data_IF_942857046686
#
_entry.id   IF_942857046686
#
_cell.length_a   1.000
_cell.length_b   1.000
_cell.length_c   1.000
_cell.angle_alpha   90.00
_cell.angle_beta   90.00
_cell.angle_gamma   90.00
#
_symmetry.space_group_name_H-M   'P 1'
#
loop_
_entity.id
_entity.type
_entity.pdbx_description
1 polymer ?
#
# COMPACT_ATOMS: atom_id res chain seq x y z
N UNK A 1 19.78 20.89 -5.61
CA UNK A 1 19.37 21.27 -4.11
C UNK A 1 18.02 20.93 -3.30
N UNK A 2 17.23 19.92 -3.47
CA UNK A 2 16.45 19.71 -3.23
C UNK A 2 16.39 19.08 -1.22
N UNK A 3 17.26 18.24 -1.01
CA UNK A 3 17.13 17.75 -0.02
C UNK A 3 17.14 18.41 1.28
N UNK A 4 17.86 19.47 2.04
CA UNK A 4 17.69 20.59 2.63
C UNK A 4 16.25 21.31 2.92
N UNK A 5 15.72 21.61 1.97
CA UNK A 5 14.22 22.10 1.90
C UNK A 5 13.14 21.30 2.69
N UNK A 6 13.28 19.55 2.07
CA UNK A 6 12.42 19.11 2.76
C UNK A 6 12.41 18.65 4.30
N UNK A 7 14.17 18.57 4.44
CA UNK A 7 14.27 18.25 5.91
C UNK A 7 14.38 19.06 7.34
N UNK A 8 14.02 20.44 6.08
CA UNK A 8 13.73 21.79 7.12
C UNK A 8 12.52 21.91 7.55
N UNK A 9 11.54 21.16 6.52
CA UNK A 9 10.39 21.72 5.83
C UNK A 9 10.71 23.02 5.61
N UNK A 10 11.30 23.50 4.87
CA UNK A 10 11.45 25.29 4.78
C UNK A 10 11.05 25.56 2.89
N UNK A 11 10.22 26.34 2.17
CA UNK A 11 10.39 26.68 1.12
C UNK A 11 11.43 27.71 0.19
N UNK A 12 12.07 27.83 1.73
CA UNK A 12 13.17 29.38 1.16
C UNK A 12 13.91 29.03 0.43
N UNK A 13 13.69 29.64 -0.74
CA UNK A 13 14.44 29.11 -1.85
C UNK A 13 14.09 28.59 -3.31
N UNK A 14 13.02 27.68 -2.82
CA UNK A 14 12.20 27.15 -3.81
C UNK A 14 11.53 28.24 -4.71
N UNK A 15 11.54 27.94 -6.36
CA UNK A 15 10.88 28.42 -7.11
C UNK A 15 10.00 27.87 -8.06
N UNK A 16 9.15 28.52 -8.97
CA UNK A 16 8.92 27.31 -10.75
C UNK A 16 7.61 26.28 -9.61
N UNK A 17 8.03 25.30 -10.29
CA UNK A 17 7.64 24.08 -10.42
C UNK A 17 7.70 23.52 -8.97
N UNK A 18 9.22 23.57 -8.37
CA UNK A 18 9.35 23.09 -7.28
C UNK A 18 8.56 23.70 -6.03
N UNK A 19 8.81 24.88 -6.28
CA UNK A 19 7.79 25.85 -5.27
C UNK A 19 6.42 25.33 -5.20
N UNK A 20 5.38 25.27 -6.27
CA UNK A 20 4.30 24.31 -5.88
C UNK A 20 4.22 23.17 -5.86
N UNK A 21 4.97 22.22 -5.80
CA UNK A 21 5.14 21.01 -5.81
C UNK A 21 5.12 20.91 -4.24
N UNK A 22 6.11 21.90 -3.21
CA UNK A 22 6.00 21.96 -2.25
C UNK A 22 5.10 22.44 -1.26
N UNK A 23 4.74 23.58 -1.84
CA UNK A 23 3.22 24.19 -1.05
C UNK A 23 2.28 23.04 -1.17
N UNK A 24 1.86 22.63 -2.55
CA UNK A 24 0.83 21.69 -2.81
C UNK A 24 0.90 20.31 -1.29
N UNK A 25 2.33 19.79 -1.20
CA UNK A 25 2.57 19.10 -0.13
C UNK A 25 2.59 19.58 1.39
N UNK A 26 2.92 20.79 1.48
CA UNK A 26 2.35 21.29 2.78
C UNK A 26 1.19 21.59 3.12
N UNK A 27 0.40 21.50 2.41
CA UNK A 27 -0.78 22.10 2.34
C UNK A 27 -1.40 20.61 2.48
N UNK A 28 -1.26 19.79 1.91
CA UNK A 28 -1.83 18.46 1.99
C UNK A 28 -1.34 17.69 3.82
N UNK A 29 -0.48 18.01 4.05
CA UNK A 29 0.06 17.84 5.55
C UNK A 29 -0.31 18.21 6.61
N UNK A 30 -0.75 20.03 6.21
CA UNK A 30 -1.09 20.58 7.08
C UNK A 30 -3.04 19.75 7.55
N UNK A 31 -3.39 19.91 6.37
CA UNK A 31 -4.58 19.44 6.18
C UNK A 31 -5.13 18.00 6.95
N UNK A 32 -4.24 16.85 6.74
CA UNK A 32 -4.36 15.61 7.43
C UNK A 32 -4.53 16.07 8.95
N UNK A 33 -2.98 16.78 9.45
CA UNK A 33 -2.60 17.12 10.62
C UNK A 33 -3.75 18.04 10.89
N UNK A 34 -4.69 18.63 10.58
CA UNK A 34 -5.55 19.56 10.92
C UNK A 34 -7.09 18.50 10.92
N UNK A 35 -7.06 17.74 10.12
CA UNK A 35 -8.42 16.84 10.62
C UNK A 35 -7.92 15.82 11.59
N UNK A 36 -6.79 15.19 11.61
CA UNK A 36 -6.44 14.17 12.98
C UNK A 36 -6.41 15.04 14.27
N UNK A 37 -5.64 16.34 14.24
CA UNK A 37 -5.89 16.89 15.56
C UNK A 37 -7.39 17.65 16.22
N UNK A 38 -8.59 18.24 15.49
CA UNK A 38 -9.97 18.36 15.30
C UNK A 38 -10.91 16.97 15.79
N UNK A 39 -10.12 15.48 15.13
CA UNK A 39 -10.97 14.23 15.86
C UNK A 39 -10.31 13.82 17.16
N UNK A 40 -9.11 13.89 17.44
CA UNK A 40 -8.48 13.27 18.26
C UNK A 40 -7.55 13.59 18.99
N UNK A 41 -7.21 15.32 19.38
CA UNK A 41 -6.77 16.37 19.81
C UNK A 41 -4.95 16.18 19.71
N UNK A 42 -4.49 15.32 19.24
CA UNK A 42 -3.19 15.55 19.06
C UNK A 42 -2.83 15.62 17.57
N UNK A 43 -1.33 16.69 17.85
CA UNK A 43 -1.08 17.03 16.33
C UNK A 43 -0.21 16.24 15.86
N UNK A 44 0.24 15.50 14.86
CA UNK A 44 0.77 15.02 14.33
C UNK A 44 1.81 15.41 12.89
N UNK A 45 1.46 16.59 12.59
CA UNK A 45 2.64 17.54 11.99
C UNK A 45 3.72 17.18 11.49
N UNK A 46 4.42 16.82 12.73
CA UNK A 46 6.13 16.77 12.33
C UNK A 46 6.09 15.21 11.96
N UNK A 47 5.31 14.01 12.80
CA UNK A 47 5.58 12.79 12.24
C UNK A 47 4.98 12.27 10.59
N UNK A 48 4.06 13.18 10.22
CA UNK A 48 4.00 13.62 8.68
C UNK A 48 4.86 14.12 7.87
N UNK A 49 5.78 14.76 8.48
CA UNK A 49 6.82 16.31 7.71
C UNK A 49 8.07 14.91 7.68
N UNK A 50 8.43 14.30 8.48
CA UNK A 50 9.56 13.30 9.21
C UNK A 50 9.62 12.49 7.79
N UNK A 51 7.63 11.42 8.07
CA UNK A 51 7.64 10.24 6.49
C UNK A 51 8.07 10.97 4.76
N UNK A 52 7.41 12.72 4.92
CA UNK A 52 7.56 12.72 3.20
C UNK A 52 9.12 13.49 3.30
N UNK A 53 9.73 13.85 4.83
CA UNK A 53 11.46 14.40 4.07
C UNK A 53 12.17 12.83 4.24
N UNK A 54 11.70 11.86 4.88
CA UNK A 54 12.73 10.41 4.42
C UNK A 54 12.20 10.05 2.80
N UNK A 55 11.16 10.23 2.35
CA UNK A 55 10.58 9.91 0.68
C UNK A 55 11.68 10.97 0.00
N UNK A 56 11.41 12.25 -0.08
CA UNK A 56 12.85 13.43 -0.67
C UNK A 56 13.85 12.87 -0.85
N UNK A 57 14.36 12.75 0.42
CA UNK A 57 15.85 11.77 0.70
C UNK A 57 16.28 11.27 0.23
N UNK A 58 15.38 9.95 -0.01
CA UNK A 58 15.35 8.91 -1.13
C UNK A 58 15.37 8.74 -1.96
N UNK A 59 14.36 9.67 -2.87
CA UNK A 59 14.27 9.78 -4.20
C UNK A 59 15.60 10.66 -4.46
N UNK A 60 16.31 11.41 -3.45
CA UNK A 60 16.72 12.59 -3.80
C UNK A 60 18.45 11.53 -4.12
N UNK A 61 18.98 10.32 -2.94
CA UNK A 61 19.66 9.35 -3.17
C UNK A 61 19.93 8.88 -4.81
N UNK A 62 18.42 8.32 -4.83
CA UNK A 62 18.21 7.63 -6.23
C UNK A 62 18.84 8.42 -7.59
N UNK A 63 17.86 9.73 -7.73
CA UNK A 63 18.62 10.59 -8.88
C UNK A 63 20.36 10.75 -8.59
N UNK A 64 20.91 11.00 -7.72
CA UNK A 64 22.32 10.85 -7.63
C UNK A 64 23.07 9.72 -7.90
N UNK A 65 22.75 8.41 -7.80
CA UNK A 65 23.22 7.57 -7.73
C UNK A 65 22.99 7.75 -9.79
N UNK A 66 21.72 7.52 -10.09
CA UNK A 66 21.58 7.68 -11.52
C UNK A 66 22.38 8.48 -12.37
N UNK A 67 22.07 9.86 -11.98
CA UNK A 67 23.21 10.91 -11.88
C UNK A 67 24.53 11.03 -12.57
N UNK A 68 25.34 10.11 -11.63
CA UNK A 68 26.40 10.14 -11.38
C UNK A 68 27.11 8.53 -11.80
N UNK A 69 26.00 8.02 -12.37
CA UNK A 69 26.45 6.29 -12.78
C UNK A 69 27.12 5.26 -11.41
N UNK A 70 26.81 5.78 -10.42
CA UNK A 70 27.36 5.26 -9.33
C UNK A 70 26.06 4.46 -8.97
N UNK A 71 27.01 2.79 -8.53
CA UNK A 71 26.13 1.71 -8.54
C UNK A 71 26.30 1.03 -7.05
N UNK A 72 25.43 1.28 -5.91
CA UNK A 72 25.35 1.06 -4.61
C UNK A 72 25.60 -0.35 -4.56
N UNK A 73 25.50 -1.04 -3.10
CA UNK A 73 25.64 -2.84 -2.38
C UNK A 73 24.01 -2.47 -2.97
N UNK A 74 23.75 -3.90 -3.50
CA UNK A 74 22.54 -4.19 -3.78
C UNK A 74 21.54 -4.44 -2.20
N UNK A 75 22.28 -4.10 -1.34
CA UNK A 75 21.65 -4.21 -0.03
C UNK A 75 21.68 -2.54 0.25
N UNK A 76 22.12 -1.91 -0.54
CA UNK A 76 22.24 -0.04 -0.12
C UNK A 76 21.21 0.34 -1.01
N UNK A 77 21.29 -0.28 -1.93
CA UNK A 77 20.01 0.40 -2.67
C UNK A 77 18.66 -0.01 -2.14
N UNK A 78 18.41 -1.42 -1.68
CA UNK A 78 17.34 -1.51 -1.09
C UNK A 78 16.58 -1.24 0.05
N UNK A 79 17.64 -0.67 1.13
CA UNK A 79 17.22 0.49 2.08
C UNK A 79 16.71 1.46 2.03
N UNK A 80 17.31 1.84 0.59
CA UNK A 80 16.78 2.93 0.11
C UNK A 80 15.58 3.15 -0.84
N UNK A 81 15.31 2.48 -1.54
CA UNK A 81 14.38 1.84 -2.31
C UNK A 81 13.21 1.20 -1.52
N UNK A 82 12.86 0.68 -0.68
CA UNK A 82 11.84 0.64 0.80
C UNK A 82 11.72 1.89 1.08
N UNK A 83 12.28 3.08 1.05
CA UNK A 83 11.63 4.58 1.39
C UNK A 83 11.10 4.56 0.21
N UNK A 84 11.72 5.34 -1.02
CA UNK A 84 11.75 5.74 -2.52
C UNK A 84 10.42 4.77 -2.80
N UNK A 85 9.89 3.69 -2.70
CA UNK A 85 8.83 3.31 -3.30
C UNK A 85 6.92 4.10 -2.50
N UNK A 86 7.37 4.80 -1.54
CA UNK A 86 6.78 5.80 -0.63
C UNK A 86 5.41 5.02 -0.64
N UNK A 87 5.36 3.46 -0.28
CA UNK A 87 3.74 2.48 0.55
C UNK A 87 3.85 3.23 1.54
N UNK A 88 4.49 3.57 2.18
CA UNK A 88 4.24 4.02 4.10
C UNK A 88 3.72 5.40 4.35
N UNK A 89 3.84 6.07 3.06
CA UNK A 89 3.44 7.85 3.26
C UNK A 89 1.88 7.60 2.74
N UNK A 90 1.39 6.81 2.29
CA UNK A 90 0.38 6.40 1.82
C UNK A 90 -0.61 5.30 3.24
N UNK A 91 0.16 4.39 3.65
CA UNK A 91 -0.76 3.49 4.76
C UNK A 91 -0.65 4.15 6.39
N UNK A 92 0.26 4.86 6.93
CA UNK A 92 0.29 5.22 8.50
C UNK A 92 0.02 6.35 7.98
N UNK A 93 -0.51 7.69 7.52
CA UNK A 93 -1.39 8.59 8.07
C UNK A 93 -2.78 7.96 7.66
N UNK A 94 -3.01 7.21 6.91
CA UNK A 94 -4.53 6.73 7.11
C UNK A 94 -4.99 5.34 8.09
N UNK A 95 -3.66 4.97 8.35
CA UNK A 95 -4.12 4.15 10.11
C UNK A 95 -4.29 5.27 10.99
N UNK A 96 -3.47 5.97 11.11
CA UNK A 96 -4.47 7.26 12.20
C UNK A 96 -5.27 7.05 12.46
N UNK A 97 -6.26 6.89 11.23
CA UNK A 97 -7.94 7.58 10.87
C UNK A 97 -8.46 6.74 11.03
N UNK A 98 -7.83 5.03 11.21
CA UNK A 98 -8.16 4.13 11.12
C UNK A 98 -8.55 3.49 12.99
N UNK A 99 -7.35 3.68 13.24
CA UNK A 99 -7.06 3.35 15.26
C UNK A 99 -6.61 4.68 15.58
N UNK A 100 -7.64 5.81 16.59
CA UNK A 100 -7.45 6.94 16.75
C UNK A 100 -6.59 7.12 17.84
N UNK A 101 -6.43 5.35 18.46
CA UNK A 101 -5.27 5.76 20.03
C UNK A 101 -4.47 4.95 19.45
N UNK A 102 -3.90 5.21 17.71
CA UNK A 102 -2.35 4.70 17.52
C UNK A 102 -1.52 5.90 18.15
N UNK A 103 -0.19 5.44 18.86
CA UNK A 103 0.88 6.36 18.92
C UNK A 103 1.50 6.28 18.16
N UNK A 104 2.23 7.81 18.43
CA UNK A 104 2.95 8.14 17.58
C UNK A 104 3.83 8.02 16.77
N UNK A 105 4.90 7.29 17.75
CA UNK A 105 6.16 6.03 17.49
C UNK A 105 6.15 5.81 16.62
N UNK A 106 5.15 5.33 15.98
CA UNK A 106 4.75 4.03 14.87
C UNK A 106 4.69 4.81 13.55
N UNK A 107 4.53 6.42 13.81
CA UNK A 107 5.05 7.44 12.35
C UNK A 107 6.24 8.07 12.47
N UNK A 108 7.12 7.14 13.76
CA UNK A 108 8.63 7.84 13.43
C UNK A 108 9.11 6.85 12.50
N UNK A 109 10.04 6.96 11.70
CA UNK A 109 11.04 6.31 10.46
C UNK A 109 11.89 6.01 11.17
N UNK A 110 12.62 6.07 12.84
CA UNK A 110 13.21 5.45 13.35
C UNK A 110 12.87 3.86 13.72
N UNK A 111 11.46 3.89 14.20
CA UNK A 111 10.64 3.06 14.73
C UNK A 111 9.55 2.48 14.04
N UNK A 112 9.48 2.33 12.78
CA UNK A 112 8.82 1.73 12.12
C UNK A 112 8.76 0.12 12.28
N UNK A 113 7.37 -0.37 12.85
CA UNK A 113 6.89 -1.62 12.89
C UNK A 113 7.05 -2.71 11.46
N UNK A 114 7.70 -4.34 11.75
CA UNK A 114 7.78 -4.89 11.04
C UNK A 114 7.31 -5.01 9.88
N UNK A 115 5.78 -5.15 10.19
CA UNK A 115 4.65 -5.15 9.30
C UNK A 115 4.74 -3.53 8.10
N UNK A 116 5.34 -2.69 9.16
CA UNK A 116 5.55 -1.17 7.74
C UNK A 116 6.80 -1.26 6.96
N UNK A 117 7.85 -1.60 7.61
CA UNK A 117 8.88 -2.48 7.05
C UNK A 117 8.40 -3.47 5.37
N UNK A 118 7.39 -4.44 5.65
CA UNK A 118 7.27 -5.18 4.87
C UNK A 118 6.85 -4.96 3.92
N UNK A 119 5.51 -4.05 4.07
CA UNK A 119 4.86 -3.05 3.28
C UNK A 119 5.70 -2.39 2.54
N UNK A 120 6.94 -2.03 2.73
CA UNK A 120 7.88 -0.66 1.94
C UNK A 120 8.61 -1.64 0.98
N UNK A 121 9.17 -3.18 1.62
CA UNK A 121 10.30 -3.76 0.88
C UNK A 121 9.61 -4.82 -0.08
N UNK A 122 8.27 -5.14 0.22
CA UNK A 122 7.83 -6.23 -0.68
C UNK A 122 7.37 -5.13 -2.38
N UNK A 123 6.82 -3.94 -2.07
CA UNK A 123 6.25 -3.41 -3.50
C UNK A 123 7.19 -3.05 -3.87
N UNK A 124 9.30 -2.62 -3.17
CA UNK A 124 9.69 -2.44 -4.23
C UNK A 124 10.67 -3.74 -5.33
N UNK A 125 10.17 -4.57 -4.06
CA UNK A 125 11.09 -6.18 -5.04
C UNK A 125 9.71 -6.30 -5.99
N UNK A 126 8.38 -5.92 -6.14
CA UNK A 126 7.59 -6.37 -7.16
C UNK A 126 7.62 -5.28 -8.20
N UNK A 127 8.14 -4.42 -7.74
CA UNK A 127 8.35 -3.07 -8.88
C UNK A 127 9.69 -3.48 -9.47
N UNK A 128 10.85 -3.73 -8.86
CA UNK A 128 11.91 -4.45 -9.24
C UNK A 128 12.09 -4.80 -10.33
N UNK A 129 10.95 -6.52 -9.66
CA UNK A 129 11.67 -7.53 -11.03
C UNK A 129 10.36 -7.60 -12.53
N UNK A 130 9.61 -6.50 -12.08
CA UNK A 130 9.04 -6.31 -13.21
C UNK A 130 9.64 -5.13 -14.10
N UNK A 131 10.12 -3.78 -13.80
CA UNK A 131 10.33 -2.84 -14.29
C UNK A 131 11.97 -3.06 -15.03
N UNK A 132 13.43 -3.86 -14.37
CA UNK A 132 13.91 -4.21 -14.58
C UNK A 132 15.07 -4.00 -16.52
N UNK A 133 13.87 -4.34 -17.20
CA UNK A 133 14.51 -4.45 -18.45
C UNK A 133 14.14 -2.59 -19.08
N UNK A 134 13.11 -1.94 -18.66
CA UNK A 134 13.06 -0.36 -18.60
C UNK A 134 14.01 0.22 -17.89
N UNK A 135 14.43 -0.02 -16.71
CA UNK A 135 15.29 0.85 -15.94
C UNK A 135 16.93 0.62 -16.48
N UNK A 136 16.72 -0.70 -16.62
CA UNK A 136 18.15 -1.04 -17.46
C UNK A 136 18.81 0.15 -18.92
N UNK A 137 17.69 0.34 -19.89
CA UNK A 137 17.25 1.09 -20.61
C UNK A 137 17.71 2.64 -20.52
N UNK A 138 16.62 2.82 -19.24
CA UNK A 138 17.07 4.40 -18.77
C UNK A 138 18.11 4.71 -18.26
N UNK A 139 18.93 3.98 -17.57
CA UNK A 139 20.14 4.27 -16.44
C UNK A 139 20.09 4.10 -15.53
N UNK A 140 18.24 3.49 -14.91
CA UNK A 140 18.33 3.46 -13.58
C UNK A 140 19.03 2.34 -13.00
N UNK A 141 19.12 2.60 -11.64
CA UNK A 141 19.72 1.34 -10.73
C UNK A 141 18.44 0.31 -10.20
N UNK A 142 19.01 -0.51 -10.48
CA UNK A 142 17.34 -1.74 -9.93
C UNK A 142 18.22 -2.60 -8.97
N UNK A 143 17.20 -3.82 -8.16
CA UNK A 143 17.73 -4.68 -7.64
C UNK A 143 18.22 -5.69 -7.91
N UNK A 144 17.59 -6.40 -9.22
CA UNK A 144 17.73 -7.45 -9.83
C UNK A 144 19.42 -6.83 -10.73
N UNK A 145 19.23 -6.22 -11.42
CA UNK A 145 20.53 -5.77 -12.05
C UNK A 145 21.56 -5.37 -11.74
N UNK A 146 21.31 -4.85 -10.22
CA UNK A 146 22.74 -4.94 -9.16
C UNK A 146 23.32 -6.10 -8.55
N UNK A 147 22.42 -7.25 -8.22
CA UNK A 147 22.80 -8.62 -7.99
C UNK A 147 23.29 -9.14 -9.13
N UNK A 148 22.49 -8.76 -9.86
CA UNK A 148 23.40 -9.45 -11.61
C UNK A 148 24.70 -9.37 -11.39
N UNK A 149 24.86 -7.84 -11.68
CA UNK A 149 26.47 -7.35 -11.31
C UNK A 149 27.39 -7.31 -10.45
N UNK A 150 26.83 -7.98 -8.96
CA UNK A 150 27.61 -8.60 -7.65
C UNK A 150 27.84 -10.28 -8.02
N UNK A 151 27.37 -10.49 -8.76
CA UNK A 151 27.23 -12.18 -9.36
C UNK A 151 27.30 -12.53 -10.65
N UNK A 152 28.23 -12.31 -11.46
CA UNK A 152 28.58 -11.97 -12.97
C UNK A 152 28.79 -13.41 -13.40
N UNK A 153 28.44 -14.75 -12.46
CA UNK A 153 28.99 -16.45 -13.00
C UNK A 153 27.58 -16.71 -12.70
N UNK A 154 26.47 -15.82 -12.69
CA UNK A 154 24.89 -15.72 -12.37
C UNK A 154 24.36 -14.74 -13.42
N UNK A 155 23.51 -15.92 -14.09
CA UNK A 155 22.49 -14.75 -15.52
C UNK A 155 21.17 -14.28 -14.67
N UNK A 156 20.71 -13.60 -15.40
CA UNK A 156 19.73 -12.20 -15.02
C UNK A 156 18.47 -13.18 -14.85
N UNK A 157 18.37 -14.41 -14.75
CA UNK A 157 17.20 -15.56 -14.56
C UNK A 157 17.39 -15.85 -12.88
N UNK A 158 18.71 -16.09 -12.87
CA UNK A 158 19.30 -16.31 -11.46
C UNK A 158 18.64 -14.87 -10.26
N UNK A 159 19.29 -13.52 -11.34
CA UNK A 159 18.65 -12.83 -10.30
C UNK A 159 17.63 -12.29 -10.04
N UNK A 160 16.65 -12.77 -11.04
CA UNK A 160 14.83 -12.54 -10.73
C UNK A 160 14.90 -13.81 -9.63
N UNK A 161 15.07 -14.84 -9.98
CA UNK A 161 14.66 -16.08 -9.03
C UNK A 161 15.39 -15.75 -7.27
N UNK A 162 16.33 -15.06 -6.91
CA UNK A 162 16.99 -14.79 -6.13
C UNK A 162 16.12 -13.40 -5.56
N UNK A 163 15.62 -12.59 -6.30
CA UNK A 163 14.43 -11.73 -6.06
C UNK A 163 13.24 -11.71 -5.38
N UNK A 164 12.62 -13.25 -6.34
CA UNK A 164 11.36 -13.63 -5.98
C UNK A 164 11.66 -14.68 -4.84
N UNK A 165 12.73 -15.37 -4.43
CA UNK A 165 12.83 -15.60 -3.31
C UNK A 165 12.57 -15.12 -2.17
N UNK A 166 13.64 -14.03 -1.96
CA UNK A 166 13.13 -12.75 -0.64
C UNK A 166 11.79 -12.58 -1.07
N UNK A 167 11.60 -12.16 -1.74
CA UNK A 167 10.17 -11.08 -2.05
C UNK A 167 9.14 -12.50 -1.25
N UNK A 168 8.72 -13.85 -1.42
CA UNK A 168 7.86 -14.72 -1.07
C UNK A 168 7.98 -14.84 0.09
N UNK A 169 9.80 -15.03 1.05
CA UNK A 169 9.50 -15.21 2.19
C UNK A 169 9.11 -13.54 2.94
N UNK A 170 8.95 -12.47 2.36
CA UNK A 170 8.82 -11.17 2.70
C UNK A 170 7.33 -11.60 2.78
N UNK A 171 6.68 -12.13 1.88
CA UNK A 171 4.78 -11.92 1.77
C UNK A 171 4.86 -13.11 3.27
N UNK A 172 5.30 -14.42 3.55
CA UNK A 172 4.79 -14.94 4.53
C UNK A 172 4.67 -13.76 5.76
N UNK A 173 6.43 -13.61 6.27
CA UNK A 173 6.33 -12.67 7.18
C UNK A 173 4.83 -11.46 7.39
N UNK A 174 5.03 -10.90 5.67
CA UNK A 174 3.89 -10.00 5.90
C UNK A 174 2.04 -10.47 6.09
N UNK A 175 2.04 -11.53 6.00
CA UNK A 175 0.82 -12.73 5.86
C UNK A 175 1.14 -12.84 7.44
N UNK A 176 1.54 -13.24 8.42
CA UNK A 176 1.44 -13.62 9.78
C UNK A 176 1.14 -12.08 10.53
N UNK A 177 2.15 -10.98 10.12
CA UNK A 177 2.02 -9.82 11.01
C UNK A 177 0.76 -9.57 10.54
N UNK A 178 0.24 -9.78 9.55
CA UNK A 178 -1.08 -9.09 9.07
C UNK A 178 -2.11 -9.56 9.77
N UNK A 179 -2.70 -11.38 9.86
CA UNK A 179 -3.60 -12.22 10.51
C UNK A 179 -3.26 -12.61 11.38
N UNK A 180 -2.35 -12.32 12.41
CA UNK A 180 -1.97 -13.29 13.47
C UNK A 180 -2.19 -11.95 14.54
N UNK A 181 -2.99 -12.20 15.47
CA UNK A 181 -3.21 -11.05 16.65
C UNK A 181 -2.23 -11.24 17.59
N UNK A 182 -2.00 -10.30 18.35
CA UNK A 182 -0.70 -10.14 18.67
C UNK A 182 1.26 -10.29 18.28
N UNK A 183 1.44 -10.36 17.09
CA UNK A 183 2.35 -10.00 16.46
C UNK A 183 3.23 -8.95 16.26
N UNK A 184 2.33 -7.85 16.63
CA UNK A 184 2.34 -6.18 16.13
C UNK A 184 1.41 -5.58 17.31
N UNK A 185 1.96 -4.28 17.20
CA UNK A 185 0.66 -3.03 18.12
C UNK A 185 -0.24 -2.45 17.26
N UNK A 186 -0.33 -2.82 15.74
CA UNK A 186 -1.43 -2.49 14.82
C UNK A 186 -2.59 -2.89 15.32
N UNK A 187 -3.72 -2.26 15.39
CA UNK A 187 -4.94 -2.64 15.45
C UNK A 187 -5.28 -3.37 14.04
N UNK A 188 -6.24 -4.39 14.45
CA UNK A 188 -6.70 -5.31 12.72
C UNK A 188 -6.92 -4.63 11.98
N UNK A 189 -7.90 -2.99 11.91
CA UNK A 189 -7.61 -2.60 10.87
C UNK A 189 -6.73 -1.99 9.99
N UNK A 190 -5.73 -1.54 10.62
CA UNK A 190 -4.53 -1.17 10.31
C UNK A 190 -3.64 -1.85 9.66
N UNK A 191 -3.55 -3.41 10.34
CA UNK A 191 -3.22 -4.51 9.68
C UNK A 191 -3.43 -5.04 8.38
N UNK A 192 -4.90 -4.71 8.34
CA UNK A 192 -5.50 -4.86 7.13
C UNK A 192 -5.15 -4.12 6.13
N UNK A 193 -4.74 -2.42 6.39
CA UNK A 193 -4.52 -1.80 5.29
C UNK A 193 -3.38 -2.08 4.76
N UNK A 194 -2.23 -2.61 5.46
CA UNK A 194 -1.11 -2.71 5.30
C UNK A 194 -0.97 -3.84 4.22
N UNK A 195 -2.00 -4.94 4.30
CA UNK A 195 -1.63 -6.09 3.58
C UNK A 195 -2.62 -5.90 2.11
N UNK A 196 -3.66 -4.94 2.20
CA UNK A 196 -4.38 -3.96 1.12
C UNK A 196 -3.44 -3.60 0.34
N UNK A 197 -2.76 -2.43 1.10
CA UNK A 197 -1.98 -1.84 0.21
C UNK A 197 -0.41 -2.75 -0.40
N UNK A 198 -0.46 -4.03 0.18
CA UNK A 198 1.00 -4.99 -0.89
C UNK A 198 0.14 -5.36 -1.49
N UNK A 199 -1.77 -5.84 -1.70
CA UNK A 199 -2.29 -6.43 -2.94
C UNK A 199 -2.50 -5.35 -3.60
N UNK A 200 -3.10 -4.26 -3.89
CA UNK A 200 -2.51 -3.52 -4.89
C UNK A 200 -1.39 -3.37 -5.66
N UNK A 201 0.03 -3.62 -4.88
CA UNK A 201 1.02 -3.39 -5.52
C UNK A 201 1.50 -4.97 -6.33
N UNK A 202 0.96 -5.75 -6.04
CA UNK A 202 0.84 -7.49 -6.22
C UNK A 202 0.32 -6.90 -7.84
N UNK A 203 -1.53 -6.38 -7.60
CA UNK A 203 -2.36 -6.34 -8.68
C UNK A 203 -1.66 -5.73 -10.04
N UNK A 204 -0.54 -4.34 -9.90
CA UNK A 204 0.38 -3.82 -10.43
C UNK A 204 1.35 -4.69 -11.25
N UNK A 205 2.12 -5.64 -10.36
CA UNK A 205 3.31 -5.96 -10.52
C UNK A 205 3.34 -7.63 -10.43
N UNK A 206 2.46 -8.39 -10.61
CA UNK A 206 2.33 -9.73 -10.12
C UNK A 206 3.06 -10.57 -11.70
N UNK A 207 2.61 -10.55 -12.47
CA UNK A 207 2.67 -11.09 -13.65
C UNK A 207 3.71 -10.17 -15.15
N UNK A 208 3.18 -8.91 -14.77
CA UNK A 208 3.90 -7.44 -16.03
C UNK A 208 3.79 -6.70 -15.56
N UNK A 209 4.41 -5.73 -15.81
CA UNK A 209 4.34 -4.00 -15.38
C UNK A 209 3.01 -3.47 -15.63
N UNK A 210 2.00 -3.87 -15.35
CA UNK A 210 0.87 -3.25 -15.47
C UNK A 210 0.85 -1.96 -15.29
N UNK A 211 1.63 -1.40 -14.11
CA UNK A 211 1.98 0.23 -13.63
C UNK A 211 2.01 0.84 -15.00
N UNK A 212 2.72 0.58 -15.76
CA UNK A 212 3.18 1.29 -16.90
C UNK A 212 2.54 1.49 -18.37
N UNK A 213 1.26 0.64 -18.15
CA UNK A 213 0.12 0.30 -19.26
C UNK A 213 -0.79 0.94 -19.02
N UNK A 214 -1.35 1.77 -20.35
CA UNK A 214 -2.24 2.64 -19.87
C UNK A 214 -3.91 2.11 -20.01
N UNK A 215 -3.32 0.63 -20.70
CA UNK A 215 -4.59 -0.21 -20.87
C UNK A 215 -5.06 -1.27 -19.91
N UNK A 216 -4.51 -2.32 -19.61
CA UNK A 216 -4.06 -3.38 -18.93
C UNK A 216 -5.05 -3.19 -17.20
N UNK A 217 -5.16 -1.86 -17.20
CA UNK A 217 -6.05 -2.07 -16.23
C UNK A 217 -7.28 -1.27 -15.65
N UNK A 218 -7.42 -0.92 -17.45
CA UNK A 218 -9.20 -0.52 -17.89
C UNK A 218 -10.42 -1.70 -17.56
N UNK A 219 -10.16 -2.58 -17.63
CA UNK A 219 -11.55 -3.51 -17.50
C UNK A 219 -11.55 -3.82 -15.63
N UNK A 220 -10.89 -3.91 -15.37
CA UNK A 220 -10.45 -3.72 -13.20
C UNK A 220 -10.76 -2.68 -13.00
N UNK A 221 -10.51 -1.28 -13.21
CA UNK A 221 -11.28 -0.22 -13.09
C UNK A 221 -12.87 -0.14 -13.52
N UNK A 222 -13.00 -0.45 -14.79
CA UNK A 222 -14.61 -1.00 -14.99
C UNK A 222 -15.56 -1.59 -14.47
N UNK A 223 -14.88 -2.94 -13.76
CA UNK A 223 -15.64 -3.76 -13.13
C UNK A 223 -16.03 -3.21 -11.60
N UNK A 224 -14.63 -2.27 -11.24
CA UNK A 224 -14.53 -1.79 -9.80
C UNK A 224 -15.28 -0.94 -9.37
N UNK A 225 -16.08 0.29 -10.32
CA UNK A 225 -16.42 2.02 -10.00
C UNK A 225 -17.78 1.95 -10.66
N UNK A 226 -17.76 1.01 -12.52
CA UNK A 226 -19.14 1.56 -13.82
C UNK A 226 -19.34 -0.06 -13.89
N UNK A 227 -19.40 -0.41 -13.56
CA UNK A 227 -19.88 -2.05 -13.81
C UNK A 227 -21.14 -2.32 -13.01
N UNK A 228 -22.25 -2.20 -12.57
CA UNK A 228 -23.17 -2.83 -11.56
C UNK A 228 -23.38 -4.03 -11.65
N UNK A 229 -22.85 -4.45 -10.58
CA UNK A 229 -23.34 -6.06 -9.95
C UNK A 229 -24.79 -6.81 -10.48
N UNK A 230 -24.41 -8.00 -11.42
CA UNK A 230 -25.88 -8.18 -12.00
C UNK A 230 -26.44 -8.99 -11.06
N UNK A 231 -26.58 -9.03 -9.61
CA UNK A 231 -27.36 -9.99 -9.06
C UNK A 231 -28.82 -10.32 -9.58
N UNK A 232 -28.26 -11.66 -10.24
CA UNK A 232 -29.70 -12.37 -10.74
C UNK A 232 -30.67 -12.87 -9.51
N UNK A 233 -31.79 -12.41 -10.23
CA UNK A 233 -32.95 -13.52 -8.92
C UNK A 233 -32.64 -14.43 -8.70
N UNK A 234 -33.08 -15.00 -7.29
CA UNK A 234 -32.47 -16.34 -6.64
C UNK A 234 -32.87 -17.54 -7.20
N UNK A 235 -32.43 -18.00 -7.80
CA UNK A 235 -32.64 -19.31 -8.63
C UNK A 235 -33.80 -20.23 -7.39
N UNK A 236 -35.16 -20.22 -7.60
CA UNK A 236 -35.49 -21.30 -6.72
C UNK A 236 -35.02 -22.11 -7.11
N UNK A 237 -34.90 -22.84 -5.22
CA UNK A 237 -33.76 -24.57 -5.05
C UNK A 237 -35.53 -25.39 -5.51
N UNK A 238 -34.52 -25.73 -6.68
CA UNK A 238 -35.28 -27.03 -7.20
C UNK A 238 -36.24 -27.71 -6.08
N UNK A 239 -37.15 -28.06 -6.18
CA UNK A 239 -37.29 -28.78 -4.92
C UNK A 239 -37.07 -30.64 -5.42
N UNK A 240 -36.59 -30.48 -4.26
CA UNK A 240 -35.27 -31.94 -4.04
C UNK A 240 -36.47 -33.18 -4.51
N UNK A 241 -36.45 -34.03 -5.20
CA UNK A 241 -37.04 -34.79 -5.19
C UNK A 241 -36.69 -35.86 -4.82
N UNK A 242 -37.32 -36.33 -3.77
CA UNK A 242 -37.20 -37.29 -2.30
C UNK A 242 -36.63 -38.57 -2.77
N UNK A 243 -35.63 -39.11 -2.89
CA UNK A 243 -34.65 -40.20 -2.53
C UNK A 243 -34.74 -40.36 -1.47
N UNK A 244 -34.86 -40.94 -0.60
CA UNK A 244 -34.22 -41.22 1.08
C UNK A 244 -33.27 -42.41 0.71
N UNK A 245 -31.88 -42.34 0.60
CA UNK A 245 -31.30 -42.90 0.47
C UNK A 245 -30.18 -42.54 2.51
N UNK A 246 -30.56 -43.67 3.11
CA UNK A 246 -30.03 -43.65 4.49
C UNK A 246 -28.27 -43.94 3.99
N UNK A 247 -27.30 -42.75 4.64
CA UNK A 247 -26.08 -43.33 4.77
C UNK A 247 -25.63 -43.26 6.31
N UNK A 248 -24.59 -43.84 7.41
CA UNK A 248 -24.56 -44.39 8.27
C UNK A 248 -23.91 -43.26 9.08
N UNK A 249 -24.50 -42.45 10.05
CA UNK A 249 -23.94 -41.35 10.80
C UNK A 249 -23.02 -41.93 11.51
N UNK A 250 -22.03 -41.84 10.63
CA UNK A 250 -20.28 -41.68 12.04
C UNK A 250 -20.54 -40.20 12.70
N UNK A 251 -20.24 -40.51 14.27
CA UNK A 251 -20.31 -39.64 15.28
C UNK A 251 -19.08 -39.37 15.59
N UNK A 252 -18.51 -38.29 15.71
CA UNK A 252 -17.74 -37.76 16.18
C UNK A 252 -17.54 -36.70 17.31
N UNK A 253 -17.82 -36.88 18.25
CA UNK A 253 -18.15 -36.28 19.57
C UNK A 253 -16.39 -35.42 19.67
N UNK A 254 -16.43 -33.95 19.60
CA UNK A 254 -15.39 -32.92 20.12
C UNK A 254 -16.12 -32.28 21.30
N UNK A 255 -15.73 -32.57 22.53
CA UNK A 255 -15.72 -31.63 23.24
C UNK A 255 -15.64 -30.70 23.43
N UNK A 256 -16.17 -29.36 23.13
CA UNK A 256 -15.20 -28.25 23.47
C UNK A 256 -16.28 -27.37 25.08
N UNK A 257 -15.37 -27.05 25.66
CA UNK A 257 -15.41 -26.78 27.15
C UNK A 257 -16.20 -25.73 27.06
N UNK A 258 -17.20 -25.39 27.72
CA UNK A 258 -18.43 -23.84 27.92
C UNK A 258 -17.21 -22.91 29.27
N UNK A 259 -16.99 -22.11 29.10
CA UNK A 259 -16.83 -20.79 29.87
C UNK A 259 -16.55 -19.49 29.35
N UNK A 260 -17.62 -18.89 29.10
CA UNK A 260 -18.13 -17.18 30.06
C UNK A 260 -19.13 -17.11 29.57
N UNK A 261 -19.85 -16.15 30.27
CA UNK A 261 -21.62 -16.11 30.56
C UNK A 261 -21.73 -15.07 29.75
N UNK A 262 -23.50 -15.09 29.34
CA UNK A 262 -24.36 -14.34 28.67
C UNK A 262 -24.23 -12.52 28.96
N UNK A 263 -24.55 -11.96 28.12
CA UNK A 263 -25.36 -11.09 27.89
C UNK A 263 -26.16 -11.08 26.62
N UNK A 264 -27.83 -10.54 27.41
CA UNK A 264 -28.43 -10.24 26.06
C UNK A 264 -28.79 -8.46 25.99
N UNK A 265 -28.66 -8.48 25.10
CA UNK A 265 -29.48 -7.42 24.33
C UNK A 265 -29.93 -6.95 23.24
N UNK A 266 -30.96 -7.39 23.49
CA UNK A 266 -32.05 -6.86 22.42
C UNK A 266 -32.31 -5.69 21.84
N UNK A 267 -31.90 -5.92 19.97
CA UNK A 267 -32.26 -5.15 19.11
C UNK A 267 -33.68 -4.93 18.75
N UNK A 268 -33.89 -3.95 18.83
CA UNK A 268 -35.00 -3.04 18.08
C UNK A 268 -34.94 -2.46 16.80
N UNK A 269 -35.85 -2.96 15.98
CA UNK A 269 -35.56 -2.66 14.72
C UNK A 269 -36.65 -1.27 13.92
N UNK A 270 -35.83 -0.67 12.92
CA UNK A 270 -36.03 0.29 12.44
C UNK A 270 -35.38 2.25 13.07
N UNK A 271 -35.06 2.56 11.58
CA UNK A 271 -35.02 3.75 10.81
C UNK A 271 -34.78 3.65 9.74
N UNK A 272 -35.51 3.71 8.70
CA UNK A 272 -35.38 3.97 7.33
C UNK A 272 -35.62 5.30 6.91
N UNK A 273 -34.04 6.21 6.72
CA UNK A 273 -33.86 7.40 5.98
C UNK A 273 -33.37 7.70 4.30
N UNK A 274 -34.47 8.11 3.64
CA UNK A 274 -34.21 7.98 2.45
C UNK A 274 -33.43 9.55 2.01
N UNK A 275 -32.66 9.44 1.16
CA UNK A 275 -31.92 11.11 0.47
C UNK A 275 -32.49 10.80 -1.01
N UNK A 276 -33.22 11.94 -1.75
CA UNK A 276 -33.40 12.46 -3.17
C UNK A 276 -31.93 12.24 -3.86
N UNK A 277 -31.86 11.88 -5.09
CA UNK A 277 -30.86 12.10 -6.36
C UNK A 277 -31.46 13.45 -7.08
N UNK A 278 -30.63 14.42 -6.95
CA UNK A 278 -30.90 15.27 -7.81
C UNK A 278 -29.71 15.47 -9.11
N UNK A 279 -29.45 15.41 -9.91
CA UNK A 279 -28.51 15.25 -11.10
C UNK A 279 -28.29 16.51 -11.47
N UNK A 280 -27.14 17.27 -11.93
CA UNK A 280 -26.86 17.95 -13.25
C UNK A 280 -25.90 17.48 -13.85
N UNK A 281 -26.33 17.78 -15.21
CA UNK A 281 -25.34 17.18 -16.48
C UNK A 281 -24.35 18.41 -16.82
N UNK A 282 -23.31 17.98 -16.92
CA UNK A 282 -21.94 19.14 -17.36
C UNK A 282 -21.19 19.39 -16.58
N UNK A 283 -20.15 18.61 -16.02
CA UNK A 283 -18.99 19.11 -15.70
C UNK A 283 -18.12 18.40 -16.90
N UNK A 284 -17.57 20.14 -17.67
CA UNK A 284 -16.46 19.43 -18.34
C UNK A 284 -14.99 19.16 -17.79
N UNK A 285 -14.44 17.71 -17.74
CA UNK A 285 -13.23 17.21 -17.68
C UNK A 285 -12.18 18.36 -17.63
N UNK A 286 -11.64 18.99 -16.96
CA UNK A 286 -9.88 19.73 -16.82
C UNK A 286 -9.29 18.87 -17.45
N UNK A 287 -8.50 18.90 -18.93
CA UNK A 287 -7.26 17.99 -19.43
C UNK A 287 -6.16 17.34 -17.74
N UNK A 288 -6.02 16.96 -17.81
CA UNK A 288 -5.15 16.11 -17.19
C UNK A 288 -3.93 16.81 -17.61
N UNK A 289 -2.87 17.26 -16.50
CA UNK A 289 -1.86 17.28 -16.35
C UNK A 289 -0.98 15.89 -17.05
N UNK A 290 -0.22 16.26 -18.13
CA UNK A 290 0.48 15.12 -18.08
C UNK A 290 1.89 14.95 -17.39
N UNK A 291 1.74 15.07 -15.80
CA UNK A 291 2.40 14.43 -14.96
C UNK A 291 3.23 12.79 -15.08
N UNK A 292 3.67 12.40 -15.45
CA UNK A 292 4.21 10.98 -15.17
C UNK A 292 5.40 11.07 -14.22
N UNK A 293 4.35 11.17 -13.31
CA UNK A 293 5.07 10.42 -11.76
C UNK A 293 5.03 8.93 -12.11
N UNK A 294 6.04 8.47 -13.42
CA UNK A 294 7.10 6.92 -12.27
C UNK A 294 7.51 7.42 -11.07
N UNK A 295 7.24 6.18 -10.09
CA UNK A 295 8.11 6.40 -8.86
C UNK A 295 10.05 6.38 -9.81
N UNK A 296 10.99 7.34 -9.51
CA UNK A 296 11.38 8.16 -10.25
C UNK A 296 12.48 7.37 -11.19
#
# INVERSE_FOLDING_TARGET
MLPNYFDRWDAKGLSGHSKTIFDALDSLVNELARKYFRQHGTDITNSLRDIWSETFASWFTEAKWSKSGFLPAAEEYLETGMTSIASHTLVLPASCFLSPSMPDYKLNPAQYESITRLLMVIPRLLNDIQSYKKEQKEGKTNFVLLHSKENPEADIEDSIAYAREILDRKKKELLEHALTDGFNDFSKPCRHLHLSCVKVFHMFFDSSNRYDSNTEMLQDIQKAFYIPVEVGAPKPLLPHSGSRQRYPTVVASYHFDQRYKNRIIRLAENSVVSHPISGNPYMKMPMAPKLKFCFM
#
